data_IF_205085140050
#
_entry.id   IF_205085140050
#
_cell.length_a   1.000
_cell.length_b   1.000
_cell.length_c   1.000
_cell.angle_alpha   90.00
_cell.angle_beta   90.00
_cell.angle_gamma   90.00
#
_symmetry.space_group_name_H-M   'P 1'
#
loop_
_entity.id
_entity.type
_entity.pdbx_description
1 polymer ?
#
# COMPACT_ATOMS: atom_id res chain seq x y z
N UNK A 1 11.46 -1.76 -13.99
CA UNK A 1 10.33 -2.06 -13.89
C UNK A 1 9.78 -3.49 -13.79
N UNK A 2 9.94 -4.38 -12.64
CA UNK A 2 9.54 -5.43 -12.53
C UNK A 2 8.17 -5.94 -13.40
N UNK A 3 7.76 -7.29 -14.24
CA UNK A 3 6.76 -7.51 -14.63
C UNK A 3 5.45 -7.25 -13.68
N UNK A 4 5.74 -7.74 -12.72
CA UNK A 4 4.43 -7.86 -12.02
C UNK A 4 3.83 -5.65 -11.32
N UNK A 5 5.32 -5.33 -11.11
CA UNK A 5 4.99 -3.87 -10.80
C UNK A 5 4.85 -2.83 -12.17
N UNK A 6 4.81 -3.10 -13.23
CA UNK A 6 4.21 -2.67 -14.66
C UNK A 6 2.50 -3.61 -14.88
N UNK A 7 2.16 -4.14 -14.76
CA UNK A 7 0.73 -4.54 -14.19
C UNK A 7 -0.10 -4.05 -13.25
N UNK A 8 0.15 -4.31 -12.15
CA UNK A 8 -0.12 -3.49 -11.11
C UNK A 8 -0.20 -1.94 -11.04
N UNK A 9 0.67 -0.70 -11.69
CA UNK A 9 0.26 0.19 -12.59
C UNK A 9 -0.97 0.51 -12.98
N UNK A 10 -0.88 -0.99 -14.42
CA UNK A 10 -1.79 -0.53 -15.53
C UNK A 10 -2.84 -0.57 -14.57
N UNK A 11 -3.56 -1.89 -14.33
CA UNK A 11 -4.25 -1.66 -13.10
C UNK A 11 -4.79 -0.74 -12.59
N UNK A 12 -4.04 -0.12 -11.75
CA UNK A 12 -4.17 0.76 -11.14
C UNK A 12 -5.12 2.06 -11.76
N UNK A 13 -4.14 2.14 -12.98
CA UNK A 13 -4.45 3.40 -13.89
C UNK A 13 -5.99 3.28 -14.58
N UNK A 14 -6.33 1.80 -14.65
CA UNK A 14 -7.47 1.54 -15.13
C UNK A 14 -8.73 1.50 -14.21
N UNK A 15 -8.53 1.29 -12.84
CA UNK A 15 -9.14 1.25 -12.02
C UNK A 15 -9.82 3.11 -11.51
N UNK A 16 -8.56 3.73 -11.50
CA UNK A 16 -8.58 5.22 -11.17
C UNK A 16 -9.79 5.62 -12.49
N UNK A 17 -9.27 5.28 -13.49
CA UNK A 17 -9.99 6.01 -14.97
C UNK A 17 -11.66 5.66 -14.74
N UNK A 18 -11.82 4.39 -14.28
CA UNK A 18 -13.30 3.54 -13.95
C UNK A 18 -14.21 4.42 -13.34
N UNK A 19 -13.52 4.40 -11.71
CA UNK A 19 -13.82 5.20 -10.48
C UNK A 19 -14.55 6.18 -10.45
N UNK A 20 -13.76 7.20 -11.45
CA UNK A 20 -13.71 8.49 -11.66
C UNK A 20 -13.20 9.24 -10.45
N UNK A 21 -12.50 10.58 -10.27
CA UNK A 21 -11.95 11.58 -9.50
C UNK A 21 -12.72 12.41 -8.31
N UNK A 22 -13.74 11.70 -7.92
CA UNK A 22 -14.28 11.83 -6.81
C UNK A 22 -15.26 10.63 -5.85
N UNK A 23 -14.69 9.05 -6.67
CA UNK A 23 -14.38 8.20 -6.08
C UNK A 23 -13.98 7.97 -4.42
N UNK A 24 -14.59 7.28 -3.54
CA UNK A 24 -13.54 6.90 -2.31
C UNK A 24 -12.42 6.11 -2.73
N UNK A 25 -11.52 6.10 -1.67
CA UNK A 25 -11.02 5.06 -1.54
C UNK A 25 -10.83 4.30 0.00
N UNK A 26 -9.78 3.32 0.54
CA UNK A 26 -9.63 3.26 1.48
C UNK A 26 -8.64 4.00 1.96
N UNK A 27 -7.84 4.70 1.58
CA UNK A 27 -7.23 6.18 2.27
C UNK A 27 -7.92 7.28 3.20
N UNK A 28 -8.03 7.16 4.42
CA UNK A 28 -8.76 8.24 5.37
C UNK A 28 -8.57 9.08 4.81
N UNK A 29 -9.96 10.03 4.10
CA UNK A 29 -10.03 11.54 3.52
C UNK A 29 -9.57 11.96 2.62
N UNK A 30 -9.04 10.78 1.38
CA UNK A 30 -8.41 10.72 0.07
C UNK A 30 -9.43 10.22 -0.96
N UNK A 31 -9.63 10.64 -1.85
CA UNK A 31 -10.55 10.70 -3.60
C UNK A 31 -9.42 10.24 -4.24
N UNK A 32 -10.22 9.73 -4.97
CA UNK A 32 -9.28 8.44 -6.10
C UNK A 32 -8.17 9.92 -6.69
N UNK A 33 -8.50 10.90 -6.79
CA UNK A 33 -8.19 11.85 -7.18
C UNK A 33 -6.37 12.24 -6.66
N UNK A 34 -6.75 12.05 -5.15
CA UNK A 34 -5.84 12.57 -3.70
C UNK A 34 -4.64 11.60 -4.21
N UNK A 35 -5.23 9.59 -4.24
CA UNK A 35 -4.12 9.20 -4.61
C UNK A 35 -3.76 9.02 -5.75
N UNK A 36 -4.35 9.64 -6.85
CA UNK A 36 -3.20 9.16 -8.28
C UNK A 36 -2.47 10.37 -8.24
N UNK A 37 -2.50 11.74 -7.43
CA UNK A 37 -1.66 12.63 -7.30
C UNK A 37 -0.38 11.86 -6.52
N UNK A 38 -0.60 11.75 -5.50
CA UNK A 38 0.18 10.75 -4.51
C UNK A 38 1.34 9.85 -5.34
N UNK A 39 0.59 9.11 -5.95
CA UNK A 39 1.04 7.86 -7.00
C UNK A 39 2.31 8.72 -7.57
N UNK A 40 1.79 9.68 -8.39
CA UNK A 40 2.74 10.54 -8.87
C UNK A 40 3.80 11.51 -8.56
N UNK A 41 3.19 11.81 -7.62
CA UNK A 41 4.26 12.18 -6.52
C UNK A 41 5.46 11.32 -6.13
N UNK A 42 4.69 10.61 -5.34
CA UNK A 42 5.99 9.67 -4.74
C UNK A 42 7.21 8.98 -6.17
N UNK A 43 6.91 8.83 -7.74
CA UNK A 43 7.49 8.45 -8.14
C UNK A 43 8.39 9.71 -9.37
N UNK A 44 7.52 10.76 -8.91
CA UNK A 44 8.70 11.87 -9.94
C UNK A 44 9.22 13.06 -8.89
N UNK A 45 9.25 12.80 -7.67
CA UNK A 45 9.10 14.23 -6.52
C UNK A 45 10.00 13.47 -5.45
N UNK A 46 10.94 12.70 -5.42
CA UNK A 46 11.80 11.82 -4.51
C UNK A 46 12.40 13.25 -3.38
N UNK A 47 12.56 14.26 -3.49
CA UNK A 47 12.76 15.81 -2.69
C UNK A 47 11.64 15.89 -2.14
N UNK A 48 10.16 15.60 -2.50
CA UNK A 48 8.93 15.85 -1.71
C UNK A 48 8.73 14.39 -1.14
N UNK A 49 8.81 13.00 -1.48
CA UNK A 49 8.35 12.17 -1.37
C UNK A 49 9.43 11.55 0.27
N UNK A 50 10.52 12.17 0.76
CA UNK A 50 11.04 12.32 1.80
C UNK A 50 9.89 12.68 2.67
N UNK A 51 9.33 13.57 2.85
CA UNK A 51 7.87 14.27 3.87
C UNK A 51 7.56 12.57 3.72
N UNK A 52 7.15 11.80 3.30
CA UNK A 52 6.25 10.55 3.60
C UNK A 52 7.25 10.01 4.69
N UNK A 53 8.57 9.91 4.62
CA UNK A 53 9.16 9.37 6.09
C UNK A 53 10.13 10.39 6.53
N UNK A 54 10.24 11.57 6.91
CA UNK A 54 10.50 12.65 7.40
C UNK A 54 9.70 13.92 7.64
N UNK A 55 9.37 13.65 8.99
CA UNK A 55 8.42 14.95 9.28
C UNK A 55 8.54 16.31 9.01
N UNK A 56 9.33 16.85 9.07
CA UNK A 56 9.87 18.25 8.41
C UNK A 56 9.50 18.51 7.42
N UNK A 57 9.61 17.70 6.29
CA UNK A 57 9.57 17.90 4.83
C UNK A 57 7.53 17.51 4.62
N UNK A 58 6.96 17.63 5.67
CA UNK A 58 5.14 17.30 5.24
C UNK A 58 4.51 18.17 4.70
N UNK A 59 5.09 19.73 5.08
CA UNK A 59 4.25 21.38 4.14
C UNK A 59 4.96 21.04 2.97
N UNK A 60 6.26 20.42 2.43
CA UNK A 60 6.68 20.50 1.37
C UNK A 60 5.91 19.07 0.09
N UNK A 61 5.75 17.89 1.17
CA UNK A 61 4.55 17.11 0.68
C UNK A 61 3.35 17.51 0.05
N UNK A 62 2.41 18.15 0.93
CA UNK A 62 1.24 18.62 1.01
C UNK A 62 1.03 19.91 -0.04
N UNK A 63 2.06 20.72 -0.23
CA UNK A 63 2.75 21.73 -1.74
C UNK A 63 2.43 21.37 -2.92
N UNK A 64 3.16 19.96 -3.10
CA UNK A 64 3.71 19.32 -4.02
C UNK A 64 2.23 18.74 -4.21
N UNK A 65 1.29 17.95 -3.34
CA UNK A 65 0.43 17.11 -3.58
C UNK A 65 -0.88 18.12 -4.30
N UNK A 66 -1.04 18.88 -3.44
CA UNK A 66 -2.24 20.32 -4.03
C UNK A 66 -1.36 20.46 -5.32
N UNK A 67 -0.32 21.10 -6.01
CA UNK A 67 -0.02 20.86 -7.35
C UNK A 67 -0.30 19.95 -7.97
N UNK A 68 -0.18 18.66 -7.95
CA UNK A 68 -0.79 17.61 -8.54
C UNK A 68 -2.51 17.46 -8.50
N UNK A 69 -2.85 17.34 -7.33
CA UNK A 69 -4.77 17.50 -7.39
C UNK A 69 -5.15 18.66 -8.10
N UNK A 70 -4.50 20.01 -8.22
CA UNK A 70 -5.17 21.06 -9.26
C UNK A 70 -5.24 20.36 -10.86
N UNK A 71 -4.25 19.17 -10.82
CA UNK A 71 -4.00 19.24 -12.49
C UNK A 71 -5.34 18.72 -13.08
N UNK A 72 -5.49 17.96 -14.23
CA UNK A 72 -6.36 17.47 -14.88
C UNK A 72 -6.40 15.67 -14.37
N UNK A 73 -7.53 15.40 -14.24
CA UNK A 73 -7.53 14.02 -13.70
C UNK A 73 -6.57 13.22 -14.78
N UNK A 74 -7.49 13.26 -16.00
CA UNK A 74 -6.78 12.61 -16.77
C UNK A 74 -5.20 12.49 -16.96
N UNK A 75 -4.59 14.01 -16.94
CA UNK A 75 -2.75 13.85 -16.74
C UNK A 75 -2.89 12.87 -15.80
N UNK A 76 -3.36 13.04 -14.36
CA UNK A 76 -2.68 12.21 -13.26
C UNK A 76 -2.71 10.61 -14.21
N UNK A 77 -3.81 10.24 -14.32
CA UNK A 77 -3.27 8.60 -15.18
C UNK A 77 -2.85 8.69 -16.41
N UNK A 78 -2.33 9.25 -16.90
CA UNK A 78 -1.85 9.42 -18.23
C UNK A 78 0.20 9.54 -17.15
N UNK A 79 0.05 10.65 -16.46
CA UNK A 79 1.29 10.35 -15.99
C UNK A 79 1.41 8.83 -15.26
N UNK A 80 0.81 8.35 -14.57
CA UNK A 80 0.93 6.85 -14.05
C UNK A 80 0.84 5.98 -14.97
N UNK A 81 0.14 5.56 -15.82
CA UNK A 81 0.38 4.68 -16.96
C UNK A 81 1.51 4.54 -17.87
N UNK A 82 1.97 6.00 -17.95
CA UNK A 82 3.39 6.17 -18.66
C UNK A 82 4.52 6.21 -18.00
N UNK A 83 4.44 6.57 -16.13
CA UNK A 83 5.46 6.47 -15.59
C UNK A 83 6.64 7.67 -15.87
N UNK A 84 7.60 7.69 -14.67
CA UNK A 84 8.52 8.86 -14.99
C UNK A 84 9.08 8.68 -16.15
N UNK A 85 9.61 9.79 -16.69
CA UNK A 85 10.71 9.87 -18.14
C UNK A 85 12.18 8.81 -17.88
N UNK A 86 12.58 7.97 -18.71
CA UNK A 86 13.17 6.90 -19.20
C UNK A 86 14.83 7.59 -18.01
N UNK A 87 15.24 9.20 -18.93
CA UNK A 87 16.24 9.65 -17.67
C UNK A 87 15.55 10.82 -16.76
N UNK A 88 14.89 10.43 -16.08
CA UNK A 88 14.99 11.56 -15.17
C UNK A 88 15.52 11.16 -14.18
N UNK A 89 16.20 12.32 -13.34
CA UNK A 89 17.23 11.65 -11.85
C UNK A 89 16.68 12.00 -10.78
N UNK A 90 15.02 11.25 -10.94
CA UNK A 90 13.87 11.00 -10.04
C UNK A 90 13.58 9.30 -10.44
N UNK A 91 13.85 9.15 -11.88
CA UNK A 91 13.79 7.87 -12.25
C UNK A 91 14.64 6.64 -11.70
N UNK A 92 13.76 5.94 -11.15
CA UNK A 92 13.98 4.98 -9.53
C UNK A 92 14.68 4.26 -9.74
N UNK A 93 16.33 4.90 -9.98
CA UNK A 93 17.31 3.16 -10.16
C UNK A 93 17.53 3.01 -8.65
N UNK A 94 17.14 3.96 -7.68
CA UNK A 94 17.51 3.79 -6.23
C UNK A 94 16.22 3.33 -5.28
N UNK A 95 14.82 3.11 -5.89
CA UNK A 95 13.67 2.68 -5.18
C UNK A 95 13.50 0.94 -5.52
N UNK A 96 13.64 0.42 -4.49
CA UNK A 96 13.35 -1.57 -5.20
C UNK A 96 12.30 -1.53 -5.78
N UNK A 97 12.29 -2.20 -6.90
CA UNK A 97 11.93 -2.43 -8.26
C UNK A 97 10.48 -2.63 -7.56
N UNK A 98 10.44 -3.32 -6.83
CA UNK A 98 9.13 -3.77 -5.76
C UNK A 98 8.95 -3.76 -4.67
N UNK A 99 9.42 -2.57 -4.32
CA UNK A 99 8.44 -1.48 -3.29
C UNK A 99 7.31 -1.19 -4.22
N UNK A 100 7.55 -0.81 -5.21
CA UNK A 100 6.93 -0.43 -6.55
C UNK A 100 5.30 -1.16 -6.50
N UNK A 101 6.14 -2.74 -7.00
CA UNK A 101 4.97 -3.35 -7.27
C UNK A 101 3.80 -3.65 -5.95
N UNK A 102 4.65 -3.47 -4.14
CA UNK A 102 3.07 -3.14 -3.05
C UNK A 102 3.14 -1.93 -3.32
N UNK A 103 3.46 -1.33 -3.84
CA UNK A 103 2.69 0.70 -3.65
C UNK A 103 1.69 0.36 -4.78
N UNK A 104 2.04 -0.13 -5.96
CA UNK A 104 0.61 -0.32 -6.49
C UNK A 104 -0.29 -1.30 -6.59
N UNK A 105 -0.10 -2.71 -5.80
CA UNK A 105 -0.95 -3.83 -5.46
C UNK A 105 -1.79 -2.85 -4.07
N UNK A 106 -0.90 -2.47 -3.27
CA UNK A 106 -2.43 -1.48 -2.04
C UNK A 106 -3.35 -0.93 -2.57
N UNK A 107 -2.65 0.24 -3.44
CA UNK A 107 -3.13 1.63 -4.29
C UNK A 107 -4.42 1.40 -5.25
N UNK A 108 -4.22 -0.28 -5.84
CA UNK A 108 -5.33 -0.70 -6.87
C UNK A 108 -6.44 -1.70 -5.73
N UNK A 109 -5.81 -2.24 -4.73
CA UNK A 109 -6.94 -2.62 -3.69
C UNK A 109 -7.72 -1.61 -3.02
N UNK A 110 -6.99 -0.31 -2.65
CA UNK A 110 -7.54 1.04 -2.30
C UNK A 110 -8.88 1.70 -2.72
N UNK A 111 -8.56 1.62 -4.19
CA UNK A 111 -9.52 2.05 -4.98
C UNK A 111 -10.58 0.71 -5.12
N UNK A 112 -10.34 -0.11 -5.67
CA UNK A 112 -11.21 -1.45 -5.59
C UNK A 112 -12.28 -1.71 -4.23
N UNK A 113 -11.51 -2.07 -3.26
CA UNK A 113 -12.37 -2.38 -1.93
C UNK A 113 -13.36 -1.40 -1.52
N UNK A 114 -12.83 -0.19 -2.07
CA UNK A 114 -14.10 1.19 -1.46
C UNK A 114 -15.03 1.66 -2.04
N UNK A 115 -15.36 0.41 -3.46
CA UNK A 115 -16.79 0.49 -3.65
C UNK A 115 -17.01 -0.46 -3.55
N UNK A 116 -18.31 -0.31 -3.51
CA UNK A 116 -19.63 -1.51 -2.74
C UNK A 116 -20.35 -2.70 -3.30
N UNK A 117 -19.78 -2.94 -4.24
CA UNK A 117 -19.31 -4.29 -4.68
C UNK A 117 -18.08 -5.09 -5.39
N UNK A 118 -17.94 -4.72 -4.41
CA UNK A 118 -16.23 -5.54 -4.72
C UNK A 118 -15.80 -6.74 -4.10
N UNK A 119 -15.31 -7.64 -4.86
CA UNK A 119 -15.24 -9.01 -4.56
C UNK A 119 -13.74 -9.10 -4.31
N UNK A 120 -12.91 -10.01 -3.44
CA UNK A 120 -11.60 -10.45 -3.54
C UNK A 120 -11.18 -10.97 -5.20
N UNK A 121 -9.88 -10.57 -5.33
CA UNK A 121 -9.43 -11.05 -6.97
C UNK A 121 -8.23 -12.34 -6.21
N UNK A 122 -8.16 -13.35 -6.86
CA UNK A 122 -7.47 -14.02 -6.92
C UNK A 122 -5.55 -13.46 -7.57
N UNK A 123 -5.02 -13.93 -6.72
CA UNK A 123 -3.13 -12.90 -6.84
C UNK A 123 -2.79 -14.05 -7.95
N UNK A 124 -1.90 -14.25 -8.64
CA UNK A 124 -0.87 -14.77 -9.21
C UNK A 124 -0.36 -15.60 -8.75
N UNK A 125 0.27 -16.66 -8.69
CA UNK A 125 0.62 -17.30 -7.34
C UNK A 125 1.83 -16.73 -6.99
N UNK A 126 2.77 -16.81 -8.49
CA UNK A 126 4.45 -15.98 -8.24
C UNK A 126 4.40 -14.69 -7.89
N UNK A 127 3.40 -13.67 -8.09
CA UNK A 127 3.01 -12.29 -7.94
C UNK A 127 2.94 -12.55 -5.86
N UNK A 128 2.10 -13.59 -5.70
CA UNK A 128 1.78 -13.52 -4.21
C UNK A 128 2.89 -13.82 -3.50
N UNK A 129 4.02 -14.87 -3.93
CA UNK A 129 4.85 -14.84 -3.37
C UNK A 129 5.95 -14.17 -3.65
N UNK A 130 5.72 -13.17 -4.56
CA UNK A 130 6.96 -11.66 -4.31
C UNK A 130 6.47 -10.70 -3.37
N UNK A 131 4.83 -10.47 -2.96
CA UNK A 131 4.45 -10.07 -2.01
C UNK A 131 4.82 -10.58 -0.65
N UNK A 132 4.65 -11.86 -0.03
CA UNK A 132 5.10 -12.19 0.94
C UNK A 132 6.43 -11.82 1.07
N UNK A 133 7.81 -12.35 0.11
CA UNK A 133 9.21 -12.22 0.49
C UNK A 133 9.44 -10.69 0.70
N UNK A 134 8.53 -10.12 0.60
CA UNK A 134 8.68 -8.20 0.79
C UNK A 134 8.33 -7.95 2.27
N UNK A 135 7.06 -8.79 2.09
CA UNK A 135 6.62 -8.70 3.35
C UNK A 135 7.35 -9.06 4.35
N UNK A 136 7.84 -10.14 4.56
CA UNK A 136 9.25 -10.76 5.24
C UNK A 136 10.37 -9.69 5.45
N UNK A 137 10.21 -9.01 4.47
CA UNK A 137 11.74 -7.85 4.99
C UNK A 137 11.37 -6.70 5.06
N UNK A 138 10.19 -6.21 5.36
CA UNK A 138 9.16 -4.84 6.08
C UNK A 138 8.33 -5.36 6.71
N UNK A 139 8.26 -6.36 7.38
CA UNK A 139 7.17 -7.11 8.49
C UNK A 139 7.30 -6.28 9.79
N UNK A 140 8.56 -5.90 10.02
CA UNK A 140 9.06 -5.43 11.15
C UNK A 140 9.65 -3.74 11.48
N UNK A 141 9.58 -3.10 9.98
CA UNK A 141 9.18 -2.02 9.93
C UNK A 141 7.58 -1.58 10.29
N UNK A 142 6.94 -2.09 9.71
CA UNK A 142 5.16 -1.46 9.03
C UNK A 142 4.63 -2.26 10.52
N UNK A 143 5.13 -3.09 11.08
CA UNK A 143 4.66 -3.53 12.72
C UNK A 143 5.10 -2.70 14.08
N UNK A 144 6.28 -2.04 13.78
CA UNK A 144 6.84 -1.38 14.65
C UNK A 144 5.89 -0.73 15.52
N UNK A 145 5.02 -0.10 15.05
CA UNK A 145 3.84 0.37 16.02
C UNK A 145 2.78 -0.36 16.60
N UNK A 146 2.73 -1.66 16.50
CA UNK A 146 1.74 -2.66 17.48
C UNK A 146 1.87 -2.44 18.80
N UNK A 147 0.74 -2.47 19.53
CA UNK A 147 0.72 -2.42 20.97
C UNK A 147 0.78 -3.99 21.27
N UNK A 148 1.11 -4.78 20.91
CA UNK A 148 0.64 -5.72 20.85
C UNK A 148 2.50 -6.91 20.29
N UNK A 149 2.03 -8.10 20.55
CA UNK A 149 3.26 -9.04 20.01
C UNK A 149 2.70 -9.50 18.65
N UNK A 150 3.24 -9.63 17.05
CA UNK A 150 2.23 -9.30 16.13
C UNK A 150 2.91 -10.56 15.17
N UNK A 151 2.37 -11.66 15.12
CA UNK A 151 2.87 -12.70 14.08
C UNK A 151 1.82 -12.81 12.69
N UNK A 152 2.68 -12.36 11.59
CA UNK A 152 2.39 -12.82 10.51
C UNK A 152 2.22 -14.30 9.95
N UNK A 153 1.16 -15.10 9.24
CA UNK A 153 1.34 -16.54 9.26
C UNK A 153 0.53 -16.36 7.97
N UNK A 154 0.86 -17.10 6.78
CA UNK A 154 0.18 -18.04 5.67
C UNK A 154 -0.01 -18.79 5.57
N UNK A 155 -1.36 -19.68 5.01
CA UNK A 155 -2.15 -21.04 5.36
C UNK A 155 -1.38 -22.24 5.60
N UNK A 156 -0.27 -22.25 4.70
CA UNK A 156 0.54 -23.15 4.67
C UNK A 156 1.76 -23.31 5.78
N UNK A 157 1.77 -22.40 6.57
CA UNK A 157 2.21 -22.40 8.20
C UNK A 157 3.67 -21.44 7.62
N UNK A 158 3.86 -20.62 6.67
CA UNK A 158 4.74 -20.07 6.89
C UNK A 158 4.99 -18.28 7.84
N UNK A 159 5.70 -18.43 8.41
CA UNK A 159 5.63 -17.13 9.64
C UNK A 159 6.44 -15.81 9.43
N UNK A 160 6.18 -14.53 9.80
CA UNK A 160 7.11 -13.50 9.93
C UNK A 160 6.73 -13.13 11.18
N UNK A 161 7.65 -12.81 12.25
CA UNK A 161 7.62 -11.98 13.12
C UNK A 161 7.14 -9.93 12.73
N UNK A 162 6.13 -9.35 12.86
CA UNK A 162 5.83 -8.47 12.38
C UNK A 162 6.47 -7.45 13.69
N UNK A 163 6.11 -7.72 15.05
CA UNK A 163 6.45 -7.24 16.22
C UNK A 163 6.55 -8.08 17.01
N UNK A 164 7.68 -7.78 17.89
CA UNK A 164 8.19 -8.87 19.53
C UNK A 164 7.13 -7.74 20.10
N UNK A 165 7.06 -8.57 21.27
CA UNK A 165 5.82 -8.20 22.12
C UNK A 165 4.86 -9.19 22.94
N UNK A 166 4.22 -9.08 24.40
CA UNK A 166 3.05 -10.05 24.89
C UNK A 166 1.87 -9.02 25.21
N UNK A 167 0.59 -9.59 24.75
CA UNK A 167 0.40 -10.57 24.88
C UNK A 167 0.47 -10.78 23.14
N UNK A 168 0.73 -11.81 22.48
CA UNK A 168 0.67 -12.45 21.25
C UNK A 168 -0.39 -12.79 20.32
N UNK A 169 -0.76 -11.59 19.43
CA UNK A 169 -1.71 -12.19 18.18
C UNK A 169 -0.92 -12.21 17.05
N UNK A 170 -1.64 -13.56 16.19
CA UNK A 170 -1.44 -14.54 15.22
C UNK A 170 -2.56 -13.80 13.86
N UNK A 171 -2.25 -13.24 13.02
CA UNK A 171 -2.87 -12.97 11.76
C UNK A 171 -2.31 -13.39 10.62
N UNK A 172 -3.30 -14.87 10.10
CA UNK A 172 -3.17 -15.35 9.25
C UNK A 172 -4.06 -15.09 7.76
N UNK A 173 -3.66 -15.24 7.01
CA UNK A 173 -4.35 -15.19 5.35
C UNK A 173 -2.50 -15.26 3.77
N UNK A 174 -4.34 -15.22 2.90
CA UNK A 174 -2.65 -14.67 1.76
C UNK A 174 -1.59 -13.88 1.58
N UNK A 175 -0.70 -13.94 1.07
CA UNK A 175 0.35 -12.60 0.97
C UNK A 175 -0.45 -11.61 0.64
N UNK A 176 -1.22 -11.51 -0.19
CA UNK A 176 -2.00 -9.84 -0.30
C UNK A 176 -2.67 -9.79 1.14
N UNK A 177 -3.46 -10.34 1.29
CA UNK A 177 -4.46 -9.88 2.90
C UNK A 177 -3.02 -9.70 3.84
N UNK A 178 -2.29 -10.28 3.97
CA UNK A 178 -1.19 -10.03 5.22
C UNK A 178 -0.36 -9.05 4.63
N UNK A 179 -0.15 -8.65 3.71
CA UNK A 179 0.10 -7.22 2.92
C UNK A 179 -0.70 -6.10 3.37
N UNK A 180 -2.04 -6.15 2.92
CA UNK A 180 -2.91 -5.23 3.06
C UNK A 180 -3.22 -4.69 4.55
N UNK A 181 -2.86 -5.74 5.74
CA UNK A 181 -3.28 -5.88 7.05
C UNK A 181 -1.86 -5.19 7.88
N UNK A 182 -0.75 -5.24 7.19
CA UNK A 182 0.10 -4.67 7.47
C UNK A 182 0.35 -3.43 7.14
N UNK A 183 0.17 -2.99 6.34
CA UNK A 183 -0.02 -1.68 5.00
C UNK A 183 -1.41 -0.75 6.42
N UNK A 184 -2.16 -1.21 7.00
CA UNK A 184 -2.81 0.00 7.97
C UNK A 184 -4.23 -0.09 7.19
N UNK A 185 -4.84 -1.19 6.83
CA UNK A 185 -6.18 -1.50 5.82
C UNK A 185 -6.59 -2.74 6.56
N UNK A 186 -6.14 -3.09 7.56
CA UNK A 186 -6.70 -4.16 8.99
C UNK A 186 -8.36 -4.39 8.36
N UNK A 187 -9.12 -3.17 9.03
CA UNK A 187 -10.71 -3.82 8.41
C UNK A 187 -10.93 -4.15 7.09
N UNK A 188 -10.20 -4.06 6.24
CA UNK A 188 -10.73 -4.35 4.60
C UNK A 188 -9.31 -5.58 4.37
N UNK A 189 -8.92 -5.99 5.28
CA UNK A 189 -8.06 -7.28 5.24
C UNK A 189 -8.61 -8.36 5.15
N UNK A 190 -9.06 -9.19 4.64
CA UNK A 190 -9.28 -10.93 4.83
C UNK A 190 -8.54 -11.77 5.39
N UNK A 191 -8.34 -11.75 6.43
CA UNK A 191 -7.73 -12.79 7.79
C UNK A 191 -8.31 -13.09 8.97
N UNK A 192 -7.48 -14.11 9.60
CA UNK A 192 -8.03 -14.30 10.67
C UNK A 192 -7.30 -14.29 11.66
N UNK A 193 -7.88 -13.43 12.57
CA UNK A 193 -7.26 -13.14 13.86
C UNK A 193 -6.85 -13.64 14.93
N UNK A 194 -5.83 -14.57 15.67
CA UNK A 194 -5.73 -15.62 16.63
C UNK A 194 -5.16 -15.21 18.23
N UNK A 195 -5.43 -14.87 18.68
CA UNK A 195 -5.04 -14.09 20.33
C UNK A 195 -6.83 -13.59 21.30
N UNK A 196 -6.14 -13.50 22.37
CA UNK A 196 -6.74 -13.22 23.18
C UNK A 196 -8.02 -11.76 22.81
N UNK A 197 -8.67 -11.70 23.27
CA UNK A 197 -10.08 -11.01 22.37
C UNK A 197 -9.77 -9.23 22.71
N UNK A 198 -8.84 -9.04 24.14
CA UNK A 198 -8.13 -7.67 23.82
C UNK A 198 -7.12 -7.46 22.60
N UNK A 199 -6.60 -8.34 23.24
CA UNK A 199 -4.76 -8.06 21.96
C UNK A 199 -5.22 -8.38 20.70
N UNK A 200 -6.44 -8.75 20.68
CA UNK A 200 -7.04 -9.00 18.76
C UNK A 200 -7.66 -7.65 18.31
N UNK A 201 -8.49 -7.01 19.15
CA UNK A 201 -9.34 -5.80 19.07
C UNK A 201 -7.78 -5.10 18.90
N UNK A 202 -6.99 -4.61 19.64
CA UNK A 202 -5.84 -3.70 19.75
C UNK A 202 -5.18 -3.95 18.48
N UNK A 203 -5.02 -5.03 17.88
CA UNK A 203 -4.14 -5.33 16.79
C UNK A 203 -4.96 -4.77 15.64
N UNK A 204 -6.21 -4.88 15.12
CA UNK A 204 -7.11 -4.63 14.48
C UNK A 204 -7.24 -2.94 14.39
N UNK A 205 -7.52 -2.17 15.72
CA UNK A 205 -7.28 -0.88 15.86
C UNK A 205 -6.08 0.12 15.68
N UNK A 206 -4.85 -0.61 15.73
CA UNK A 206 -3.77 -0.03 15.49
C UNK A 206 -3.31 0.84 14.43
N UNK A 207 -2.40 1.55 14.44
CA UNK A 207 -1.78 2.46 12.78
C UNK A 207 -0.46 1.76 13.05
N UNK A 208 -1.06 0.85 11.67
CA UNK A 208 0.04 0.20 10.99
C UNK A 208 0.64 0.53 9.23
N UNK A 209 1.52 0.22 9.29
CA UNK A 209 2.21 0.41 7.62
C UNK A 209 3.56 1.75 8.31
N UNK A 210 3.91 2.20 7.20
CA UNK A 210 5.12 3.12 6.91
C UNK A 210 5.27 4.61 7.94
#
# INVERSE_FOLDING_TARGET
MSTHAKRERLLLADLLEAAGPGAPTLCEGWKTRDLAAHVVVRERRLDAAGGIMIGALKGRLDRVQGEFTAKPYEELIQLIRTGPPKFSPYSLKQVDEGANAVEFFVHAEDVRRAQPDWSPREVDPVFAESLWRRLEKAARLMGRKAPVGLVLRRPDGQTVVAHRGTPVVTVTGEPGELTMFASGRQDAAKVEVDGDAEASAKAIEATLGM
#
